data_IF_261357720119
#
_entry.id   IF_261357720119
#
_cell.length_a   1.000
_cell.length_b   1.000
_cell.length_c   1.000
_cell.angle_alpha   90.00
_cell.angle_beta   90.00
_cell.angle_gamma   90.00
#
_symmetry.space_group_name_H-M   'P 1'
#
loop_
_entity.id
_entity.type
_entity.pdbx_description
1 polymer ?
#
# COMPACT_ATOMS: atom_id res chain seq x y z
N UNK A 1 42.94 60.71 -49.34
CA UNK A 1 43.43 60.47 -48.21
C UNK A 1 42.24 59.75 -47.29
N UNK A 2 42.61 58.09 -47.25
CA UNK A 2 42.10 57.88 -45.98
C UNK A 2 40.35 56.73 -45.99
N UNK A 3 39.89 55.91 -46.99
CA UNK A 3 39.44 55.03 -45.62
C UNK A 3 37.72 55.23 -45.14
N UNK A 4 36.92 54.47 -45.49
CA UNK A 4 36.43 53.11 -45.47
C UNK A 4 35.29 52.26 -46.14
N UNK A 5 35.52 51.29 -46.56
CA UNK A 5 34.33 50.55 -46.94
C UNK A 5 32.98 50.77 -46.69
N UNK A 6 32.12 50.39 -47.17
CA UNK A 6 30.71 49.09 -47.33
C UNK A 6 29.89 49.04 -47.81
N UNK A 7 30.48 47.62 -47.99
CA UNK A 7 29.22 46.91 -49.07
C UNK A 7 27.96 46.51 -48.45
N UNK A 8 27.02 46.96 -49.09
CA UNK A 8 25.77 46.35 -49.21
C UNK A 8 25.60 45.30 -49.44
N UNK A 9 25.59 43.81 -48.38
CA UNK A 9 24.92 42.70 -48.73
C UNK A 9 23.77 42.51 -47.78
N UNK A 10 23.11 42.45 -48.83
CA UNK A 10 21.43 41.77 -48.47
C UNK A 10 21.18 40.47 -47.57
N UNK A 11 20.92 40.66 -46.37
CA UNK A 11 20.55 39.60 -45.81
C UNK A 11 19.19 39.07 -45.46
N UNK A 12 19.06 38.21 -45.87
CA UNK A 12 18.09 37.87 -46.22
C UNK A 12 17.78 36.68 -45.06
N UNK A 13 16.37 37.68 -44.25
CA UNK A 13 16.19 37.33 -42.82
C UNK A 13 14.91 35.70 -43.00
N UNK A 14 15.55 35.10 -42.83
CA UNK A 14 14.76 33.38 -42.83
C UNK A 14 13.83 33.42 -41.46
N UNK A 15 12.80 33.79 -41.28
CA UNK A 15 11.92 33.72 -40.51
C UNK A 15 11.27 31.93 -40.10
N UNK A 16 12.23 31.36 -39.37
CA UNK A 16 11.49 30.02 -38.89
C UNK A 16 10.41 30.74 -37.79
N UNK A 17 8.97 30.28 -38.46
CA UNK A 17 8.35 30.11 -37.54
C UNK A 17 8.51 28.79 -36.74
N UNK A 18 8.61 28.96 -35.82
CA UNK A 18 8.40 27.77 -34.42
C UNK A 18 6.69 27.82 -34.64
N UNK A 19 6.70 26.24 -35.12
CA UNK A 19 5.35 25.85 -34.80
C UNK A 19 5.26 25.75 -33.53
N UNK A 20 4.71 26.33 -32.83
CA UNK A 20 4.10 25.27 -31.35
C UNK A 20 3.24 24.67 -32.24
N UNK A 21 3.62 23.51 -31.69
CA UNK A 21 2.53 22.05 -32.23
C UNK A 21 2.46 21.64 -30.99
N UNK A 22 1.50 22.63 -30.27
CA UNK A 22 0.28 22.11 -29.46
C UNK A 22 -0.23 21.30 -30.18
N UNK A 23 0.68 19.73 -29.77
CA UNK A 23 -0.29 18.76 -30.15
C UNK A 23 -1.56 18.57 -29.22
N UNK A 24 -2.41 19.00 -29.40
CA UNK A 24 -3.66 19.24 -28.73
C UNK A 24 -3.87 17.88 -28.41
N UNK A 25 -3.60 17.15 -27.02
CA UNK A 25 -3.67 15.74 -26.38
C UNK A 25 -4.65 15.30 -26.76
N UNK A 26 -4.61 13.98 -27.71
CA UNK A 26 -5.86 13.52 -28.27
C UNK A 26 -6.91 13.14 -27.18
N UNK A 27 -7.84 13.69 -27.50
CA UNK A 27 -8.93 13.11 -26.55
C UNK A 27 -8.82 11.78 -25.95
N UNK A 28 -8.55 11.48 -24.90
CA UNK A 28 -8.31 10.34 -23.93
C UNK A 28 -9.80 9.64 -24.21
N UNK A 29 -9.39 8.04 -24.88
CA UNK A 29 -10.99 7.43 -24.79
C UNK A 29 -11.12 6.71 -23.42
N UNK A 30 -11.10 7.59 -22.41
CA UNK A 30 -11.62 7.50 -20.76
C UNK A 30 -13.24 8.67 -20.72
N UNK A 31 -13.77 8.03 -19.30
CA UNK A 31 -14.62 8.79 -18.72
C UNK A 31 -14.12 10.24 -18.36
N UNK A 32 -14.63 11.56 -18.69
CA UNK A 32 -14.66 12.85 -18.34
C UNK A 32 -13.64 12.86 -16.64
N UNK A 33 -14.34 11.87 -15.64
CA UNK A 33 -14.19 12.05 -14.03
C UNK A 33 -13.11 10.43 -14.17
N UNK A 34 -12.41 10.00 -15.11
CA UNK A 34 -11.22 8.92 -15.29
C UNK A 34 -10.22 10.19 -14.60
N UNK A 35 -9.43 9.00 -13.59
CA UNK A 35 -8.00 10.00 -12.55
C UNK A 35 -7.40 9.35 -13.32
N UNK A 36 -5.99 9.46 -13.95
CA UNK A 36 -4.97 9.54 -14.22
C UNK A 36 -3.73 10.01 -13.10
N UNK A 37 -2.88 9.26 -12.11
CA UNK A 37 -2.47 9.64 -11.10
C UNK A 37 -1.01 8.91 -11.06
N UNK A 38 -0.16 8.93 -9.91
CA UNK A 38 1.23 8.62 -9.49
C UNK A 38 0.81 8.27 -7.97
N UNK A 39 1.51 7.59 -7.48
CA UNK A 39 1.81 6.24 -6.25
C UNK A 39 3.04 6.26 -5.70
N UNK A 40 2.97 6.98 -4.41
CA UNK A 40 4.29 6.45 -3.83
C UNK A 40 3.78 5.45 -2.43
N UNK A 41 4.82 5.35 -1.92
CA UNK A 41 5.14 4.95 0.30
C UNK A 41 5.61 5.67 0.80
N UNK A 42 5.08 6.37 1.81
CA UNK A 42 5.68 6.85 3.01
C UNK A 42 7.34 6.32 3.00
N UNK A 43 7.52 5.48 3.72
CA UNK A 43 9.67 4.83 3.72
C UNK A 43 9.61 4.86 2.49
N UNK A 44 9.59 4.84 1.17
CA UNK A 44 10.08 4.15 0.28
C UNK A 44 10.40 5.80 -0.36
N UNK A 45 9.53 7.19 0.11
CA UNK A 45 10.40 8.32 -0.64
C UNK A 45 10.75 9.06 0.30
N UNK A 46 9.86 9.32 1.84
CA UNK A 46 10.25 10.74 2.43
C UNK A 46 11.64 10.79 3.11
N UNK A 47 11.88 9.85 3.79
CA UNK A 47 13.30 10.12 4.15
C UNK A 47 13.25 11.15 5.72
N UNK A 48 13.87 11.49 6.34
CA UNK A 48 14.19 12.41 7.23
C UNK A 48 13.79 11.60 8.76
N UNK A 49 14.41 10.33 8.72
CA UNK A 49 14.02 8.89 9.76
C UNK A 49 14.04 9.79 11.15
N UNK A 50 14.25 10.69 11.18
CA UNK A 50 14.93 11.65 12.88
C UNK A 50 14.98 13.21 13.38
N UNK A 51 13.61 13.29 11.83
CA UNK A 51 13.11 15.03 12.15
C UNK A 51 11.62 14.50 12.14
N UNK A 52 11.12 15.38 12.62
CA UNK A 52 9.67 16.33 13.16
C UNK A 52 9.46 15.41 13.94
N UNK A 53 9.68 14.53 14.73
CA UNK A 53 9.91 13.63 15.98
C UNK A 53 9.22 12.48 15.20
N UNK A 54 9.74 11.81 14.46
CA UNK A 54 9.31 10.53 13.97
C UNK A 54 10.07 9.10 14.71
N UNK A 55 9.64 8.33 14.86
CA UNK A 55 10.25 7.30 15.61
C UNK A 55 10.21 6.22 14.36
N UNK A 56 11.48 5.05 14.75
CA UNK A 56 11.67 3.91 13.84
C UNK A 56 10.72 3.07 13.59
N UNK A 57 10.30 3.06 12.20
CA UNK A 57 9.07 1.49 12.01
C UNK A 57 10.10 -0.05 11.42
N UNK A 58 9.59 -0.64 11.75
CA UNK A 58 9.98 -2.26 11.76
C UNK A 58 11.14 -2.09 10.51
N UNK A 59 11.31 -1.20 9.58
CA UNK A 59 11.74 -1.64 8.19
C UNK A 59 13.25 -0.54 8.36
N UNK A 60 13.22 0.59 9.43
CA UNK A 60 14.33 1.12 10.09
C UNK A 60 15.25 0.19 10.92
N UNK A 61 14.50 -1.11 11.28
CA UNK A 61 15.33 -2.13 11.85
C UNK A 61 16.43 -2.72 10.98
N UNK A 62 15.09 -3.55 10.53
CA UNK A 62 15.14 -4.55 8.87
C UNK A 62 16.79 -4.16 8.73
N UNK A 63 16.55 -2.73 7.66
CA UNK A 63 17.25 -2.89 7.20
C UNK A 63 18.73 -2.69 7.41
N UNK A 64 18.95 -1.86 8.84
CA UNK A 64 20.22 -2.18 9.74
C UNK A 64 20.61 -3.44 10.03
N UNK A 65 19.69 -4.51 10.18
CA UNK A 65 20.23 -5.76 10.63
C UNK A 65 20.55 -6.88 9.27
N UNK A 66 20.24 -6.57 8.63
CA UNK A 66 19.82 -7.16 7.42
C UNK A 66 20.94 -6.93 6.06
N UNK A 67 21.99 -7.47 5.74
CA UNK A 67 23.37 -7.24 5.02
C UNK A 67 23.01 -7.10 4.09
N UNK A 68 22.81 -6.32 2.81
CA UNK A 68 22.90 -5.68 1.42
C UNK A 68 21.33 -5.09 1.46
N UNK A 69 20.63 -4.79 2.51
CA UNK A 69 19.14 -4.39 2.64
C UNK A 69 20.11 -2.50 2.39
N UNK A 70 19.18 -1.65 1.39
CA UNK A 70 19.86 -0.26 2.05
C UNK A 70 18.76 0.56 2.80
N UNK A 71 18.86 1.06 3.65
CA UNK A 71 18.27 2.39 4.66
C UNK A 71 17.38 3.42 4.07
N UNK A 72 16.61 3.00 3.92
CA UNK A 72 15.52 4.95 3.77
C UNK A 72 15.90 6.38 4.00
N UNK A 73 16.90 6.28 5.26
CA UNK A 73 17.32 7.49 5.87
C UNK A 73 16.97 8.96 5.35
N UNK A 74 17.22 8.82 3.92
CA UNK A 74 17.20 10.13 2.98
C UNK A 74 16.19 9.81 1.94
N UNK A 75 16.20 8.51 1.12
CA UNK A 75 15.53 8.61 0.37
C UNK A 75 14.87 9.46 -0.99
N UNK A 76 14.01 9.58 -1.43
CA UNK A 76 14.51 10.86 -2.51
C UNK A 76 14.02 12.19 -1.73
N UNK A 77 13.77 12.36 -0.56
CA UNK A 77 13.53 13.52 0.50
C UNK A 77 12.19 14.04 0.15
N UNK A 78 11.72 13.13 -0.41
CA UNK A 78 10.09 13.96 -0.08
C UNK A 78 10.01 14.48 1.07
N UNK A 79 10.21 14.35 1.94
CA UNK A 79 9.23 15.01 3.69
C UNK A 79 10.17 16.71 3.03
N UNK A 80 10.65 16.76 2.77
CA UNK A 80 11.54 18.14 2.52
C UNK A 80 10.87 18.82 1.26
N UNK A 81 10.90 18.12 0.00
CA UNK A 81 10.48 18.69 -1.24
C UNK A 81 9.45 18.08 -2.32
N UNK A 82 8.50 17.56 -1.55
CA UNK A 82 7.14 17.23 -1.87
C UNK A 82 6.33 18.74 -2.58
N UNK A 83 6.32 19.81 -2.24
CA UNK A 83 6.06 20.70 -3.19
C UNK A 83 6.60 20.99 -4.61
N UNK A 84 7.44 20.76 -4.51
CA UNK A 84 8.45 20.74 -6.15
C UNK A 84 7.74 19.23 -6.84
N UNK A 85 7.84 18.49 -6.33
CA UNK A 85 7.18 16.84 -6.37
C UNK A 85 5.85 17.10 -6.97
N UNK A 86 5.02 17.84 -6.03
CA UNK A 86 4.09 18.21 -6.40
C UNK A 86 3.60 18.92 -8.01
N UNK A 87 4.72 20.01 -7.95
CA UNK A 87 4.68 21.04 -8.99
C UNK A 87 5.40 20.44 -10.57
N UNK A 88 5.70 19.10 -10.22
CA UNK A 88 6.12 18.02 -11.69
C UNK A 88 4.61 17.35 -12.32
N UNK A 89 4.15 16.75 -10.74
CA UNK A 89 2.69 16.06 -10.97
C UNK A 89 1.71 17.02 -11.73
N UNK A 90 1.68 18.50 -11.28
CA UNK A 90 0.79 19.55 -11.94
C UNK A 90 1.51 19.29 -13.55
N UNK A 91 3.33 19.87 -13.85
CA UNK A 91 3.42 19.91 -15.49
C UNK A 91 3.02 18.69 -16.15
N UNK A 92 3.01 17.24 -15.67
CA UNK A 92 2.79 16.04 -16.18
C UNK A 92 1.07 16.09 -16.13
N UNK A 93 0.32 16.76 -16.19
CA UNK A 93 -1.05 17.12 -16.14
C UNK A 93 -1.69 15.34 -15.66
N UNK A 94 -1.14 15.50 -14.01
CA UNK A 94 -1.85 14.36 -13.35
C UNK A 94 -2.67 14.82 -12.68
N UNK A 95 -4.04 14.45 -12.31
CA UNK A 95 -5.41 14.66 -11.63
C UNK A 95 -5.17 14.09 -10.04
N UNK A 96 -4.52 12.59 -9.83
CA UNK A 96 -4.82 12.59 -8.64
C UNK A 96 -3.44 11.75 -7.71
N UNK A 97 -2.69 11.62 -6.88
CA UNK A 97 -1.43 11.27 -6.36
C UNK A 97 -2.10 10.42 -5.36
N UNK A 98 -1.77 8.71 -5.25
CA UNK A 98 -1.81 8.14 -3.98
C UNK A 98 -0.77 8.07 -3.02
N UNK A 99 -0.33 8.16 -1.37
CA UNK A 99 0.33 8.45 -0.88
C UNK A 99 0.04 7.33 0.24
N UNK A 100 0.77 7.36 1.09
CA UNK A 100 1.01 6.78 2.61
C UNK A 100 1.04 7.68 3.72
N UNK A 101 0.16 7.47 5.13
CA UNK A 101 1.10 8.35 6.32
C UNK A 101 1.76 6.97 7.14
N UNK A 102 3.07 7.72 7.46
CA UNK A 102 4.07 6.92 8.39
C UNK A 102 3.88 6.71 9.38
N UNK A 103 3.25 5.29 10.23
CA UNK A 103 2.39 5.50 11.26
C UNK A 103 3.21 5.85 12.72
N UNK A 104 4.96 5.74 12.44
CA UNK A 104 5.46 5.89 13.04
C UNK A 104 6.40 7.63 13.24
N UNK A 105 5.66 7.95 12.12
CA UNK A 105 5.82 9.84 12.40
C UNK A 105 4.58 10.48 12.47
N UNK A 106 3.23 9.69 12.67
CA UNK A 106 2.41 11.05 13.67
C UNK A 106 2.02 10.43 14.36
N UNK A 107 2.48 9.12 15.19
CA UNK A 107 2.18 8.77 16.66
C UNK A 107 3.53 8.03 16.74
N UNK A 108 3.79 8.35 18.27
CA UNK A 108 5.04 8.02 19.10
C UNK A 108 4.40 7.08 20.56
N UNK A 109 5.20 5.96 21.08
CA UNK A 109 5.03 5.24 21.90
C UNK A 109 4.88 5.82 23.06
N UNK A 110 3.60 6.24 23.96
CA UNK A 110 3.99 6.32 25.13
C UNK A 110 3.40 4.91 26.65
N UNK A 111 5.39 4.47 27.09
CA UNK A 111 4.89 3.63 27.75
C UNK A 111 4.20 3.65 29.45
N UNK A 112 3.78 5.11 29.83
CA UNK A 112 2.94 4.92 30.61
C UNK A 112 1.53 4.76 30.80
N UNK A 113 1.00 4.84 29.40
CA UNK A 113 -0.15 4.80 28.71
C UNK A 113 -0.39 2.93 28.06
N UNK A 114 0.65 2.46 27.82
CA UNK A 114 1.02 1.67 27.15
C UNK A 114 0.04 1.44 25.85
N UNK A 115 0.56 2.42 24.67
CA UNK A 115 -0.42 2.88 23.99
C UNK A 115 0.13 3.79 22.62
N UNK A 116 -0.10 4.39 21.97
CA UNK A 116 0.75 5.56 20.82
C UNK A 116 -0.22 6.68 20.70
N UNK A 117 0.93 7.80 21.03
CA UNK A 117 0.42 8.87 21.02
C UNK A 117 0.52 9.86 19.96
N UNK A 118 -0.29 11.22 19.89
CA UNK A 118 0.08 12.07 18.69
C UNK A 118 1.43 12.50 18.68
N UNK A 119 1.91 12.50 17.50
CA UNK A 119 3.25 13.29 17.38
C UNK A 119 2.73 14.33 16.17
N UNK A 120 2.69 15.65 16.98
CA UNK A 120 1.88 17.00 16.25
C UNK A 120 2.54 17.16 14.70
N UNK A 121 4.28 17.54 15.23
CA UNK A 121 5.15 18.07 14.04
C UNK A 121 4.48 16.45 12.78
N UNK A 122 4.74 15.34 12.66
CA UNK A 122 4.46 14.05 11.68
C UNK A 122 2.79 14.77 11.33
N UNK A 123 2.07 15.30 12.21
CA UNK A 123 0.92 15.37 11.60
C UNK A 123 0.59 16.76 11.25
N UNK A 124 1.42 17.58 11.24
CA UNK A 124 1.30 18.92 10.68
C UNK A 124 1.85 18.84 9.02
N UNK A 125 2.99 17.93 9.04
CA UNK A 125 3.44 17.70 7.75
C UNK A 125 2.53 17.56 6.73
N UNK A 126 1.67 16.30 7.17
CA UNK A 126 0.37 15.64 6.12
C UNK A 126 -0.48 16.45 6.26
N UNK A 127 -0.98 17.30 6.91
CA UNK A 127 -1.65 18.58 6.86
C UNK A 127 -1.49 19.33 5.56
N UNK A 128 0.16 20.09 6.04
CA UNK A 128 0.71 20.64 4.70
C UNK A 128 1.05 20.19 3.43
N UNK A 129 0.92 18.92 3.43
CA UNK A 129 1.24 17.88 2.10
C UNK A 129 -0.18 18.04 1.47
N UNK A 130 -1.45 17.67 2.29
CA UNK A 130 -2.79 17.21 1.87
C UNK A 130 -2.98 18.94 1.31
N UNK A 131 -2.84 19.71 2.31
CA UNK A 131 -3.02 21.28 1.60
C UNK A 131 -2.57 22.01 0.46
N UNK A 132 -1.71 21.58 0.30
CA UNK A 132 -0.79 21.81 -1.07
C UNK A 132 -1.18 20.76 -2.34
N UNK A 133 -1.79 19.65 -2.38
CA UNK A 133 -2.40 18.73 -2.97
C UNK A 133 -3.83 19.19 -3.81
N UNK A 134 -4.57 19.45 -2.16
CA UNK A 134 -5.59 20.14 -2.87
C UNK A 134 -5.74 21.71 -3.74
N UNK A 135 -4.91 22.74 -2.81
CA UNK A 135 -4.39 23.84 -3.71
C UNK A 135 -3.87 23.60 -5.28
N UNK A 136 -3.40 22.50 -5.79
CA UNK A 136 -2.73 22.26 -7.21
C UNK A 136 -4.42 21.52 -8.09
N UNK A 137 -5.37 21.13 -7.05
CA UNK A 137 -6.31 20.58 -7.79
C UNK A 137 -5.82 18.97 -8.16
N UNK A 138 -4.86 18.44 -7.18
CA UNK A 138 -4.77 17.16 -7.47
C UNK A 138 -5.31 16.03 -6.20
N UNK A 139 -6.53 15.48 -6.81
CA UNK A 139 -6.70 14.49 -5.28
C UNK A 139 -5.88 13.88 -4.67
N UNK A 140 -5.93 13.59 -3.45
CA UNK A 140 -5.13 12.80 -2.29
C UNK A 140 -5.86 11.56 -2.65
N UNK A 141 -5.41 10.51 -2.44
CA UNK A 141 -5.78 8.95 -2.41
C UNK A 141 -4.91 8.66 -1.51
N UNK A 142 -5.27 8.65 0.16
CA UNK A 142 -4.62 8.27 1.21
C UNK A 142 -4.54 6.90 2.13
N UNK A 143 -3.74 6.37 1.86
CA UNK A 143 -3.36 4.92 2.36
C UNK A 143 -2.89 4.76 4.00
N UNK A 144 -3.42 4.22 4.75
CA UNK A 144 -3.05 4.48 5.98
C UNK A 144 -1.90 3.51 6.53
N UNK A 145 -2.01 2.75 6.09
CA UNK A 145 -0.50 1.49 6.40
C UNK A 145 0.10 0.70 4.83
N UNK A 146 1.29 1.34 4.85
CA UNK A 146 2.00 1.03 3.95
C UNK A 146 3.42 0.08 4.47
N UNK A 147 3.23 -0.90 5.22
CA UNK A 147 4.24 -1.84 6.26
C UNK A 147 4.84 -0.98 7.11
N UNK A 148 4.60 0.47 7.40
CA UNK A 148 5.98 1.08 8.37
C UNK A 148 5.33 0.86 9.23
N UNK A 149 5.39 -0.72 10.09
CA UNK A 149 4.95 -0.59 11.37
C UNK A 149 5.94 0.10 12.56
N UNK A 150 5.04 1.00 13.35
CA UNK A 150 6.25 1.40 14.23
C UNK A 150 6.85 0.33 15.25
N UNK A 151 8.39 0.74 15.34
CA UNK A 151 9.00 -0.53 15.60
C UNK A 151 8.72 -0.72 17.56
N UNK A 152 8.50 0.55 18.28
CA UNK A 152 8.12 0.40 19.96
C UNK A 152 6.68 -0.68 19.49
N UNK A 153 5.77 0.14 18.68
CA UNK A 153 4.57 -0.95 19.03
C UNK A 153 4.94 -2.56 18.71
N UNK A 154 5.44 -2.58 17.66
CA UNK A 154 5.95 -3.99 17.53
C UNK A 154 6.68 -4.69 18.60
N UNK A 155 7.27 -3.93 19.09
CA UNK A 155 8.44 -4.49 20.13
C UNK A 155 7.86 -5.01 21.77
N UNK A 156 7.02 -3.80 21.58
CA UNK A 156 6.04 -3.82 23.33
C UNK A 156 4.83 -4.80 23.35
N UNK A 157 4.38 -5.18 22.16
CA UNK A 157 3.12 -6.50 22.13
C UNK A 157 4.05 -7.57 22.28
N UNK A 158 3.20 -8.69 22.49
CA UNK A 158 3.89 -9.88 22.71
C UNK A 158 2.59 -11.03 22.22
N UNK A 159 2.19 -11.68 21.33
CA UNK A 159 3.65 -11.43 20.16
C UNK A 159 3.85 -10.37 19.68
N UNK A 160 4.90 -10.03 19.08
CA UNK A 160 5.09 -8.87 18.34
C UNK A 160 4.19 -8.73 17.44
N UNK A 161 4.15 -7.43 16.83
CA UNK A 161 3.53 -6.74 15.82
C UNK A 161 2.17 -7.37 15.48
N UNK A 162 2.05 -7.39 14.18
CA UNK A 162 0.59 -8.04 13.47
C UNK A 162 0.22 -9.39 14.06
N UNK A 163 1.06 -10.30 15.24
CA UNK A 163 1.04 -11.90 15.50
C UNK A 163 -0.32 -11.57 16.98
N UNK A 164 0.11 -10.62 17.53
CA UNK A 164 -0.97 -9.95 18.60
C UNK A 164 -1.97 -9.76 17.86
N UNK A 165 -3.39 -10.18 18.30
CA UNK A 165 -4.59 -9.21 18.52
C UNK A 165 -5.02 -8.03 19.01
N UNK A 166 -4.15 -7.36 19.82
CA UNK A 166 -4.30 -6.07 20.67
C UNK A 166 -4.01 -5.00 19.39
N UNK A 167 -2.86 -5.60 18.12
CA UNK A 167 -2.48 -4.58 17.10
C UNK A 167 -4.27 -4.28 16.48
N UNK A 168 -4.89 -4.81 16.21
CA UNK A 168 -6.64 -4.57 15.65
C UNK A 168 -7.03 -3.08 16.48
N UNK A 169 -6.78 -3.07 17.96
CA UNK A 169 -7.11 -1.92 18.28
C UNK A 169 -6.13 -0.65 18.51
N UNK A 170 -4.91 -0.70 18.64
CA UNK A 170 -3.91 -0.10 18.67
C UNK A 170 -3.98 0.61 16.52
N UNK A 171 -4.15 -0.19 15.91
CA UNK A 171 -4.38 0.50 14.61
C UNK A 171 -5.94 1.13 14.44
N UNK A 172 -7.23 0.83 15.11
CA UNK A 172 -8.77 1.78 15.10
C UNK A 172 -8.23 3.01 15.95
N UNK A 173 -7.27 3.05 16.91
CA UNK A 173 -6.98 4.45 17.71
C UNK A 173 -6.45 4.89 16.49
N UNK A 174 -5.40 4.87 16.05
CA UNK A 174 -4.72 5.03 15.05
C UNK A 174 -5.32 6.02 13.73
N UNK A 175 -6.26 5.07 13.08
CA UNK A 175 -7.33 5.19 12.23
C UNK A 175 -8.25 6.32 12.12
N UNK A 176 -8.63 6.34 13.87
CA UNK A 176 -9.19 7.13 14.33
C UNK A 176 -9.00 8.93 14.56
N UNK A 177 -7.91 8.90 14.76
CA UNK A 177 -6.90 9.97 15.00
C UNK A 177 -6.69 10.66 13.85
N UNK A 178 -6.04 10.13 12.32
CA UNK A 178 -6.20 9.97 11.03
C UNK A 178 -7.35 10.93 10.43
N UNK A 179 -8.33 9.95 10.86
CA UNK A 179 -9.53 10.26 10.62
C UNK A 179 -10.27 11.45 11.09
N UNK A 180 -9.83 12.11 12.20
CA UNK A 180 -9.98 13.07 12.97
C UNK A 180 -9.40 14.40 11.82
N UNK A 181 -7.90 14.08 12.36
CA UNK A 181 -7.17 14.84 11.60
C UNK A 181 -7.38 15.33 10.04
N UNK A 182 -7.94 14.60 9.42
CA UNK A 182 -7.87 14.52 7.75
C UNK A 182 -9.00 14.36 7.25
N UNK A 183 -9.86 13.98 7.75
CA UNK A 183 -11.30 13.65 7.55
C UNK A 183 -11.88 13.96 6.81
N UNK A 184 -12.09 15.93 7.04
CA UNK A 184 -12.48 16.74 6.21
C UNK A 184 -11.66 17.26 4.63
N UNK A 185 -10.58 16.66 4.38
CA UNK A 185 -9.68 16.85 3.14
C UNK A 185 -9.51 16.39 2.41
N UNK A 186 -9.75 14.72 2.23
CA UNK A 186 -9.48 13.50 1.72
C UNK A 186 -10.87 12.96 1.29
N UNK A 187 -11.21 12.53 0.49
CA UNK A 187 -12.42 11.49 -0.25
C UNK A 187 -12.12 10.38 -0.95
N UNK A 188 -10.66 10.18 -0.64
CA UNK A 188 -10.47 8.40 -0.73
C UNK A 188 -9.62 8.14 -0.38
N UNK A 189 -9.65 6.97 0.59
CA UNK A 189 -8.98 6.43 1.41
C UNK A 189 -8.39 4.87 0.85
N UNK A 190 -7.62 4.63 2.02
CA UNK A 190 -7.36 3.00 1.82
C UNK A 190 -6.95 2.53 3.47
N UNK A 191 -7.11 1.50 3.58
CA UNK A 191 -6.63 0.45 5.05
C UNK A 191 -5.28 0.48 5.09
N UNK A 192 -4.84 -0.81 4.16
CA UNK A 192 -3.87 -1.13 3.52
C UNK A 192 -3.28 -1.51 2.34
N UNK A 193 -1.90 -1.47 1.74
CA UNK A 193 -1.51 -1.38 0.56
C UNK A 193 -0.80 -2.68 0.92
N UNK A 194 -0.96 -3.69 -0.08
CA UNK A 194 -0.70 -5.01 -0.41
C UNK A 194 -0.46 -5.87 0.76
N UNK A 195 -1.47 -6.11 1.47
CA UNK A 195 -1.61 -7.10 2.58
C UNK A 195 -0.79 -8.17 2.20
N UNK A 196 -1.53 -9.17 1.20
CA UNK A 196 -0.29 -10.34 0.80
C UNK A 196 0.94 -10.63 0.35
N UNK A 197 1.20 -8.93 0.04
CA UNK A 197 3.27 -8.79 -0.06
C UNK A 197 3.86 -8.75 1.60
N UNK A 198 3.35 -8.26 2.16
CA UNK A 198 3.42 -7.74 3.86
C UNK A 198 3.74 -8.79 4.47
N UNK A 199 2.50 -9.30 4.69
CA UNK A 199 2.10 -10.65 5.34
C UNK A 199 2.71 -11.82 5.19
N UNK A 200 2.82 -12.07 3.67
CA UNK A 200 3.73 -13.32 2.88
C UNK A 200 5.46 -12.99 3.20
N UNK A 201 5.63 -11.91 2.95
CA UNK A 201 7.39 -11.68 2.70
C UNK A 201 7.63 -11.23 4.17
N UNK A 202 6.73 -10.70 5.55
CA UNK A 202 7.21 -9.87 6.62
C UNK A 202 7.17 -11.80 7.22
N UNK A 203 6.24 -12.19 7.27
CA UNK A 203 5.88 -13.18 8.09
C UNK A 203 5.74 -15.23 7.83
N UNK A 204 6.16 -15.04 6.32
CA UNK A 204 6.31 -16.37 6.18
C UNK A 204 7.94 -16.76 5.28
N UNK A 205 8.15 -15.84 4.36
CA UNK A 205 9.36 -15.99 3.77
C UNK A 205 10.57 -15.29 4.71
N UNK A 206 10.29 -14.51 4.92
CA UNK A 206 11.56 -13.74 5.83
C UNK A 206 12.20 -12.49 4.95
N UNK A 207 11.70 -12.36 4.23
CA UNK A 207 12.23 -11.62 2.43
C UNK A 207 12.33 -10.22 3.07
N UNK A 208 11.36 -9.61 3.91
CA UNK A 208 11.00 -8.12 4.25
C UNK A 208 10.74 -7.74 5.86
N UNK A 209 10.66 -7.04 6.61
CA UNK A 209 10.47 -6.62 7.36
C UNK A 209 8.88 -7.44 8.30
N UNK A 210 8.99 -8.02 9.39
CA UNK A 210 10.23 -7.99 10.14
C UNK A 210 11.07 -9.12 10.01
N UNK A 211 11.37 -9.84 9.14
CA UNK A 211 11.64 -10.85 8.52
C UNK A 211 12.03 -12.44 9.19
N UNK A 212 10.05 -12.58 9.61
CA UNK A 212 9.76 -13.58 10.26
C UNK A 212 9.83 -15.12 9.39
N UNK A 213 10.10 -16.21 9.80
CA UNK A 213 10.12 -17.26 8.74
C UNK A 213 9.59 -18.67 10.06
N UNK A 214 9.90 -19.71 9.23
CA UNK A 214 10.43 -21.19 9.56
C UNK A 214 8.53 -21.59 10.23
N UNK A 215 7.48 -20.65 10.54
CA UNK A 215 6.37 -21.00 11.11
C UNK A 215 5.22 -21.30 10.29
N UNK A 216 4.46 -22.35 10.61
CA UNK A 216 3.04 -22.78 9.63
C UNK A 216 2.26 -22.08 9.86
N UNK A 217 2.18 -20.93 11.33
CA UNK A 217 0.79 -20.39 11.30
C UNK A 217 1.15 -18.75 11.56
N UNK A 218 2.16 -18.51 11.74
CA UNK A 218 2.81 -16.59 11.77
C UNK A 218 1.89 -16.24 10.53
N UNK A 219 1.84 -16.42 9.31
CA UNK A 219 1.28 -15.43 8.08
C UNK A 219 0.01 -15.88 8.17
N UNK A 220 -0.71 -16.80 8.78
CA UNK A 220 -1.75 -16.88 8.63
C UNK A 220 -2.91 -16.22 9.78
N UNK A 221 -1.96 -16.13 11.05
CA UNK A 221 -2.30 -15.00 12.52
C UNK A 221 -2.19 -13.60 11.94
N UNK A 222 -1.37 -13.62 11.07
CA UNK A 222 -0.70 -12.00 10.66
C UNK A 222 -2.05 -11.07 9.57
N UNK A 223 -2.15 -11.93 8.88
CA UNK A 223 -3.32 -11.77 8.14
C UNK A 223 -4.58 -11.55 8.57
N UNK A 224 -5.10 -12.55 9.83
CA UNK A 224 -6.14 -12.63 10.68
C UNK A 224 -5.96 -11.12 11.19
N UNK A 225 -5.41 -10.69 11.89
CA UNK A 225 -4.99 -9.66 12.51
C UNK A 225 -5.72 -8.27 11.85
N UNK A 226 -4.50 -8.47 10.51
CA UNK A 226 -4.74 -7.68 9.16
C UNK A 226 -6.51 -7.19 8.73
N UNK A 227 -6.66 -8.31 8.66
CA UNK A 227 -8.19 -7.89 8.15
C UNK A 227 -8.86 -7.74 9.03
N UNK A 228 -9.16 -8.07 10.34
CA UNK A 228 -10.07 -7.39 11.54
C UNK A 228 -9.56 -6.41 11.97
N UNK A 229 -8.28 -5.73 11.33
CA UNK A 229 -7.88 -4.76 11.24
C UNK A 229 -8.28 -3.48 10.48
N UNK A 230 -8.69 -3.74 8.90
CA UNK A 230 -9.16 -3.53 7.98
C UNK A 230 -10.81 -3.28 8.23
N UNK A 231 -11.70 -4.02 8.57
CA UNK A 231 -13.09 -4.02 8.75
C UNK A 231 -13.64 -3.18 9.87
N UNK A 232 -12.63 -3.17 10.89
CA UNK A 232 -12.83 -2.12 12.28
C UNK A 232 -12.20 -0.71 11.93
N UNK A 233 -11.26 -0.27 10.70
CA UNK A 233 -11.17 1.06 10.52
C UNK A 233 -12.36 1.43 9.37
N UNK A 234 -12.96 0.45 8.91
CA UNK A 234 -14.00 0.86 7.76
C UNK A 234 -15.59 0.80 8.37
N UNK A 235 -15.58 0.11 10.00
CA UNK A 235 -16.88 0.50 10.61
C UNK A 235 -16.30 2.24 11.27
N UNK A 236 -15.11 2.55 11.73
CA UNK A 236 -14.52 3.82 12.25
C UNK A 236 -15.50 4.98 10.86
N UNK A 237 -14.81 4.19 10.14
CA UNK A 237 -15.00 5.62 8.74
C UNK A 237 -16.32 6.15 8.74
N UNK A 238 -16.91 4.68 8.63
CA UNK A 238 -18.52 4.96 8.44
C UNK A 238 -19.45 5.24 9.68
N UNK A 239 -19.02 5.72 11.00
CA UNK A 239 -19.66 6.01 12.18
C UNK A 239 -19.27 7.52 11.84
N UNK A 240 -18.04 8.07 11.56
CA UNK A 240 -17.43 9.13 11.57
C UNK A 240 -17.94 10.07 10.10
N UNK A 241 -18.28 9.20 9.09
CA UNK A 241 -19.14 9.97 8.13
C UNK A 241 -20.30 10.57 8.41
N UNK A 242 -21.12 9.46 9.63
CA UNK A 242 -22.71 9.97 10.10
C UNK A 242 -22.73 10.91 10.94
N UNK A 243 -21.24 11.39 11.73
CA UNK A 243 -20.82 12.36 12.49
C UNK A 243 -20.76 13.75 11.43
N UNK A 244 -19.91 13.75 10.59
CA UNK A 244 -19.95 14.97 9.49
C UNK A 244 -18.60 15.10 9.72
N UNK A 245 -17.28 14.12 10.55
CA UNK A 245 -15.87 14.20 10.46
C UNK A 245 -15.57 13.74 9.26
N UNK A 246 -15.94 12.72 8.59
CA UNK A 246 -16.07 12.50 7.44
C UNK A 246 -16.68 12.97 6.27
N UNK A 247 -15.91 13.38 5.05
CA UNK A 247 -17.26 13.80 4.06
C UNK A 247 -17.95 12.55 3.73
N UNK A 248 -19.46 12.86 3.34
CA UNK A 248 -20.71 12.45 2.79
C UNK A 248 -20.39 11.96 1.77
N UNK A 249 -19.21 11.91 0.94
CA UNK A 249 -18.98 11.50 -0.77
C UNK A 249 -17.45 10.85 -0.09
N UNK A 250 -17.00 10.45 0.52
CA UNK A 250 -15.45 9.93 0.79
C UNK A 250 -15.95 8.49 0.50
N UNK A 251 -14.68 7.62 0.56
CA UNK A 251 -14.91 6.34 0.42
C UNK A 251 -13.43 5.41 0.22
N UNK A 252 -13.79 4.09 1.14
CA UNK A 252 -12.55 3.89 1.98
C UNK A 252 -12.40 2.52 1.41
N UNK A 253 -11.29 1.70 0.82
CA UNK A 253 -11.15 0.62 0.45
C UNK A 253 -9.95 -0.13 1.01
N UNK A 254 -9.42 -1.22 0.70
CA UNK A 254 -8.22 -1.88 0.64
C UNK A 254 -7.49 -1.94 -0.62
N UNK A 255 -6.02 -2.17 -0.44
CA UNK A 255 -5.38 -2.20 -2.21
C UNK A 255 -5.08 -3.79 -2.20
N UNK A 256 -5.80 -4.21 -2.95
CA UNK A 256 -5.08 -5.74 -2.76
C UNK A 256 -3.98 -6.00 -4.08
N UNK A 257 -3.18 -7.28 -4.24
CA UNK A 257 -1.93 -7.44 -5.41
C UNK A 257 -2.18 -8.93 -5.38
N UNK A 258 -2.07 -9.23 -6.70
CA UNK A 258 -1.64 -10.07 -7.48
C UNK A 258 -0.52 -10.06 -8.48
N UNK A 259 -0.28 -11.34 -8.86
CA UNK A 259 -0.09 -11.79 -10.15
C UNK A 259 -1.37 -12.54 -10.64
N UNK A 260 -2.10 -12.38 -12.12
CA UNK A 260 -2.83 -12.95 -12.37
C UNK A 260 -1.95 -14.94 -12.93
N UNK A 261 -2.80 -15.66 -12.36
CA UNK A 261 -2.08 -17.00 -12.76
C UNK A 261 -3.02 -17.83 -13.91
N UNK A 262 -2.60 -18.43 -14.87
CA UNK A 262 -2.83 -19.15 -16.16
C UNK A 262 -2.16 -20.34 -15.96
N UNK A 263 -3.13 -21.55 -16.34
CA UNK A 263 -2.84 -22.77 -16.38
C UNK A 263 -1.28 -22.72 -17.67
N UNK A 264 -0.56 -23.43 -16.92
CA UNK A 264 0.87 -24.11 -17.86
C UNK A 264 0.46 -25.30 -18.96
N UNK A 265 -0.28 -25.50 -18.43
CA UNK A 265 -1.10 -26.74 -19.84
C UNK A 265 -2.75 -26.57 -19.93
N UNK A 266 -3.50 -25.69 -20.28
CA UNK A 266 -4.58 -25.68 -20.21
C UNK A 266 -5.68 -27.11 -20.75
N UNK A 267 -4.93 -28.05 -21.08
CA UNK A 267 -5.29 -29.43 -21.07
C UNK A 267 -5.20 -30.33 -20.02
N UNK A 268 -3.90 -30.13 -19.02
CA UNK A 268 -4.08 -31.02 -17.97
C UNK A 268 -4.97 -30.58 -16.48
N UNK A 269 -5.77 -30.90 -16.06
CA UNK A 269 -6.48 -30.43 -15.00
C UNK A 269 -5.62 -30.04 -13.56
N UNK A 270 -4.69 -30.48 -13.51
CA UNK A 270 -4.14 -29.98 -12.11
C UNK A 270 -3.46 -29.19 -12.35
N UNK A 271 -2.72 -28.43 -13.20
CA UNK A 271 -2.77 -26.98 -14.07
C UNK A 271 -3.27 -25.76 -13.66
N UNK A 272 -4.64 -26.23 -14.19
CA UNK A 272 -6.25 -25.61 -14.22
C UNK A 272 -5.82 -25.49 -12.40
N UNK A 273 -6.23 -26.52 -11.71
CA UNK A 273 -6.59 -26.19 -10.37
C UNK A 273 -5.21 -25.36 -9.61
N UNK A 274 -4.22 -25.73 -10.20
CA UNK A 274 -3.02 -25.06 -9.74
C UNK A 274 -3.06 -23.34 -9.85
N UNK A 275 -3.43 -23.17 -10.94
CA UNK A 275 -3.98 -21.39 -11.49
C UNK A 275 -4.71 -20.96 -10.58
N UNK A 276 -5.83 -21.72 -10.57
CA UNK A 276 -7.23 -21.67 -9.55
C UNK A 276 -6.78 -21.14 -7.97
N UNK A 277 -6.48 -21.88 -7.40
CA UNK A 277 -5.57 -22.37 -6.16
C UNK A 277 -4.70 -21.14 -5.73
N UNK A 278 -3.73 -20.86 -6.59
CA UNK A 278 -3.06 -19.74 -6.57
C UNK A 278 -3.35 -18.41 -6.50
N UNK A 279 -4.78 -18.02 -7.00
CA UNK A 279 -5.75 -16.54 -7.09
C UNK A 279 -6.32 -16.89 -6.17
N UNK A 280 -7.02 -17.83 -5.48
CA UNK A 280 -7.57 -18.32 -3.82
C UNK A 280 -6.56 -17.78 -3.13
N UNK A 281 -5.51 -18.52 -2.94
CA UNK A 281 -4.44 -18.04 -1.77
C UNK A 281 -3.75 -16.63 -1.81
N UNK A 282 -4.10 -16.24 -2.92
CA UNK A 282 -3.49 -14.70 -3.36
C UNK A 282 -4.73 -13.80 -3.08
N UNK A 283 -5.12 -13.21 -4.07
CA UNK A 283 -6.28 -12.35 -4.15
C UNK A 283 -7.63 -12.75 -3.19
N UNK A 284 -8.34 -14.46 -3.43
CA UNK A 284 -9.03 -14.49 -2.60
C UNK A 284 -9.10 -14.80 -1.12
N UNK A 285 -7.68 -14.83 -0.43
CA UNK A 285 -7.30 -14.52 1.01
C UNK A 285 -7.99 -13.69 1.50
N UNK A 286 -7.45 -12.39 1.03
CA UNK A 286 -8.36 -11.07 1.46
C UNK A 286 -9.50 -10.71 0.72
N UNK A 287 -9.85 -10.99 -0.41
CA UNK A 287 -11.37 -10.54 -1.32
C UNK A 287 -12.13 -11.25 -0.41
N UNK A 288 -12.06 -12.37 -0.33
CA UNK A 288 -13.27 -13.33 0.13
C UNK A 288 -13.68 -13.10 1.48
N UNK A 289 -12.90 -12.99 2.51
CA UNK A 289 -13.62 -12.04 3.62
C UNK A 289 -14.51 -11.15 3.70
N UNK A 290 -13.91 -10.16 2.84
CA UNK A 290 -14.44 -9.03 2.80
C UNK A 290 -15.95 -8.52 2.29
N UNK A 291 -15.86 -9.86 1.22
CA UNK A 291 -16.99 -10.11 0.09
C UNK A 291 -18.01 -11.18 0.89
N UNK A 292 -17.69 -12.02 1.45
CA UNK A 292 -18.59 -13.03 1.94
C UNK A 292 -18.91 -13.52 3.50
N UNK A 293 -17.15 -13.20 4.19
CA UNK A 293 -17.60 -13.36 5.73
C UNK A 293 -16.66 -14.10 6.50
N UNK A 294 -15.87 -14.67 4.90
CA UNK A 294 -15.18 -16.15 6.07
C UNK A 294 -14.26 -16.35 4.27
N UNK A 295 -12.60 -16.94 4.45
CA UNK A 295 -11.54 -17.20 3.39
C UNK A 295 -12.08 -18.25 2.92
N UNK A 296 -11.96 -18.24 1.53
CA UNK A 296 -12.13 -19.21 0.25
C UNK A 296 -11.94 -20.79 1.08
N UNK A 297 -12.82 -21.81 0.12
CA UNK A 297 -13.15 -22.87 0.96
C UNK A 297 -11.56 -23.78 0.08
N UNK A 298 -10.89 -23.57 -0.54
CA UNK A 298 -9.57 -24.12 -0.76
C UNK A 298 -8.61 -24.03 0.68
N UNK A 299 -8.56 -23.38 0.39
CA UNK A 299 -7.80 -22.96 1.59
C UNK A 299 -8.30 -22.90 3.15
N UNK A 300 -9.48 -22.91 3.78
CA UNK A 300 -9.82 -24.38 4.85
C UNK A 300 -9.52 -25.69 4.23
N UNK A 301 -9.60 -26.45 3.60
CA UNK A 301 -9.49 -28.08 2.96
C UNK A 301 -7.63 -27.83 3.31
N UNK A 302 -7.01 -26.55 2.65
CA UNK A 302 -5.55 -27.28 2.45
C UNK A 302 -4.72 -26.78 3.76
N UNK A 303 -5.40 -25.89 3.86
CA UNK A 303 -4.90 -24.97 5.70
C UNK A 303 -5.69 -25.74 6.58
N UNK A 304 -6.37 -26.07 7.37
CA UNK A 304 -6.84 -26.71 8.03
C UNK A 304 -6.89 -26.07 9.14
N UNK A 305 -6.61 -26.35 10.57
CA UNK A 305 -6.79 -25.90 11.74
C UNK A 305 -5.92 -24.67 11.97
N UNK A 306 -4.62 -24.62 11.17
CA UNK A 306 -3.68 -23.53 11.03
C UNK A 306 -4.50 -21.82 10.47
N UNK A 307 -5.41 -22.40 9.74
CA UNK A 307 -6.06 -21.35 9.38
C UNK A 307 -7.20 -20.32 10.69
N UNK A 308 -6.97 -19.32 11.05
CA UNK A 308 -7.78 -18.53 12.12
C UNK A 308 -9.59 -18.78 11.71
N UNK A 309 -10.28 -18.80 12.33
CA UNK A 309 -11.65 -18.83 12.34
C UNK A 309 -11.95 -17.05 12.65
N UNK A 310 -13.01 -16.93 11.74
CA UNK A 310 -13.88 -15.73 12.28
C UNK A 310 -14.63 -15.95 13.40
N UNK A 311 -15.13 -15.10 14.34
CA UNK A 311 -16.60 -15.32 14.90
C UNK A 311 -17.49 -14.52 13.97
N UNK A 312 -18.54 -14.82 14.53
CA UNK A 312 -19.99 -14.13 13.75
C UNK A 312 -19.59 -12.83 13.87
N UNK A 313 -19.19 -11.69 15.06
CA UNK A 313 -19.15 -10.88 15.10
C UNK A 313 -17.78 -10.03 14.24
N UNK A 314 -17.26 -10.62 13.98
CA UNK A 314 -16.04 -10.61 12.98
C UNK A 314 -16.51 -11.03 11.76
N UNK A 315 -17.39 -11.79 11.20
CA UNK A 315 -17.81 -12.29 9.95
C UNK A 315 -18.48 -10.75 9.42
N UNK A 316 -19.68 -10.16 10.25
CA UNK A 316 -20.48 -9.38 10.14
C UNK A 316 -19.80 -7.96 9.66
N UNK A 317 -18.79 -7.95 10.59
CA UNK A 317 -17.68 -6.73 10.52
C UNK A 317 -17.27 -6.32 9.48
N UNK A 318 -16.60 -7.87 8.80
CA UNK A 318 -16.24 -8.11 7.15
C UNK A 318 -16.60 -7.85 6.18
N UNK A 319 -17.95 -8.56 6.38
CA UNK A 319 -18.63 -8.30 5.09
C UNK A 319 -19.32 -7.45 4.77
N UNK A 320 -18.85 -7.13 3.44
CA UNK A 320 -19.21 -5.31 2.92
C UNK A 320 -18.04 -4.43 3.53
N UNK A 321 -17.25 -4.29 3.61
CA UNK A 321 -16.10 -3.63 4.33
C UNK A 321 -15.04 -2.87 3.33
N UNK A 322 -15.91 -2.68 2.34
CA UNK A 322 -15.13 -1.77 1.37
C UNK A 322 -16.37 -0.97 0.35
N UNK A 323 -16.20 0.20 -0.49
CA UNK A 323 -17.06 1.07 -0.92
C UNK A 323 -16.12 1.16 -2.62
N UNK A 324 -14.64 0.81 -2.96
CA UNK A 324 -14.49 0.25 -3.66
C UNK A 324 -12.97 -1.02 -4.29
N UNK A 325 -13.30 -1.13 -5.10
CA UNK A 325 -12.41 -2.48 -5.46
C UNK A 325 -10.65 -1.54 -6.45
N UNK A 326 -9.94 -2.15 -5.72
CA UNK A 326 -8.51 -1.51 -5.95
C UNK A 326 -7.45 -2.78 -6.24
N UNK A 327 -6.69 -2.67 -7.18
CA UNK A 327 -6.02 -3.87 -7.59
C UNK A 327 -4.34 -3.22 -7.91
N UNK A 328 -3.65 -3.37 -7.26
CA UNK A 328 -1.86 -3.54 -8.00
C UNK A 328 -1.56 -4.74 -8.78
N UNK A 329 -1.48 -4.47 -10.02
CA UNK A 329 -1.42 -5.46 -11.08
C UNK A 329 0.15 -5.37 -11.56
N UNK A 330 0.80 -6.21 -11.55
CA UNK A 330 2.09 -5.98 -12.17
C UNK A 330 2.46 -7.03 -13.16
N UNK A 331 1.95 -8.48 -12.97
CA UNK A 331 3.29 -9.74 -14.19
C UNK A 331 1.66 -10.56 -13.63
N UNK A 332 2.08 -11.96 -14.82
CA UNK A 332 1.13 -12.79 -15.36
C UNK A 332 2.28 -13.99 -15.21
N UNK A 333 1.45 -14.93 -14.67
CA UNK A 333 2.32 -16.23 -13.98
C UNK A 333 1.84 -17.73 -14.64
N UNK A 334 2.32 -18.37 -15.35
CA UNK A 334 1.91 -19.76 -15.87
C UNK A 334 2.28 -20.50 -14.48
N UNK A 335 0.92 -21.47 -13.80
CA UNK A 335 0.82 -21.93 -13.01
C UNK A 335 1.04 -23.43 -13.16
N UNK A 336 1.85 -24.27 -12.02
CA UNK A 336 1.82 -25.85 -12.25
C UNK A 336 2.06 -26.15 -10.59
N UNK A 337 1.24 -27.48 -10.34
CA UNK A 337 1.27 -28.01 -8.88
C UNK A 337 3.36 -28.56 -8.43
N UNK A 338 3.70 -28.11 -7.36
CA UNK A 338 5.24 -28.26 -7.08
C UNK A 338 5.50 -29.67 -7.55
N UNK A 339 4.49 -30.68 -7.30
CA UNK A 339 4.60 -32.04 -7.42
C UNK A 339 4.47 -32.60 -9.42
N UNK A 340 4.64 -31.64 -9.68
CA UNK A 340 4.29 -32.05 -11.31
C UNK A 340 6.08 -32.34 -11.54
N UNK A 341 5.68 -33.17 -12.50
CA UNK A 341 7.00 -33.42 -13.13
C UNK A 341 7.87 -32.56 -14.03
N UNK A 342 7.10 -31.22 -14.35
CA UNK A 342 7.61 -30.01 -14.85
C UNK A 342 8.09 -29.06 -14.19
N UNK A 343 7.78 -29.16 -12.78
CA UNK A 343 7.95 -28.29 -12.03
C UNK A 343 8.82 -27.98 -11.50
N UNK A 344 9.76 -26.31 -11.60
CA UNK A 344 11.37 -26.27 -12.22
C UNK A 344 11.49 -25.56 -10.09
N UNK A 345 10.43 -26.06 -9.72
CA UNK A 345 10.13 -25.99 -7.97
C UNK A 345 10.26 -27.18 -7.44
N UNK A 346 10.75 -27.64 -6.34
CA UNK A 346 10.54 -29.01 -5.75
C UNK A 346 9.67 -28.40 -4.41
N UNK A 347 8.04 -29.16 -4.23
CA UNK A 347 7.36 -28.63 -2.88
C UNK A 347 8.24 -28.72 -1.58
N UNK A 348 9.55 -29.21 -1.45
CA UNK A 348 10.17 -29.49 -0.31
C UNK A 348 10.80 -27.69 0.20
N UNK A 349 11.04 -27.39 -0.89
CA UNK A 349 12.11 -26.34 -1.26
C UNK A 349 11.49 -25.21 -0.80
N UNK A 350 9.86 -25.41 -0.75
CA UNK A 350 8.69 -24.16 -0.19
C UNK A 350 9.44 -23.73 1.19
N UNK A 351 8.87 -22.38 1.46
CA UNK A 351 8.67 -22.09 2.78
C UNK A 351 7.33 -22.77 3.10
N UNK A 352 7.78 -23.13 4.66
CA UNK A 352 6.87 -23.91 5.60
C UNK A 352 5.61 -22.87 5.45
N UNK A 353 4.14 -22.97 6.19
CA UNK A 353 2.95 -22.49 5.82
C UNK A 353 2.44 -22.14 4.16
N UNK A 354 2.36 -20.37 4.13
CA UNK A 354 1.41 -20.21 2.71
C UNK A 354 2.02 -20.77 1.38
N UNK A 355 3.21 -20.76 1.15
CA UNK A 355 4.28 -21.43 0.30
C UNK A 355 3.60 -22.59 -0.34
N UNK A 356 4.10 -23.66 0.94
CA UNK A 356 3.98 -24.83 1.11
C UNK A 356 2.53 -25.68 1.10
N UNK A 357 1.60 -24.44 1.03
CA UNK A 357 0.03 -24.83 1.84
C UNK A 357 -0.50 -24.66 0.16
N UNK A 358 -0.22 -23.30 -0.80
CA UNK A 358 -0.58 -23.20 -1.98
C UNK A 358 0.05 -23.54 -2.51
N UNK A 359 1.20 -24.63 -2.83
CA UNK A 359 1.57 -25.56 -3.75
C UNK A 359 2.06 -25.11 -5.00
#
# INVERSE_FOLDING_TARGET
MRRLLQLVGCVATVLLAATDSTAAAESRCFADDFLFGSATASYQVEGAVNEGGRTPSIWDQFCRERPGVKCANVADDFYHRYKSDIQLMVKMGLQSFRFSISWSRVMNWDSALHGMRPNPDGIAFYHALIDELNAKNIKPILTLYHWDLPLELHTELSPQGWLNSDIVQHYAEYVMLIFHEYGSKVDLWTTFNEPLSFTTAGYATGREAPGFTGSPTQVYTATHNVLLSHARAVQLFRELKNSHVINDKARIAIVLNADYAYPLDESNPDDVEAASRKMEFDVGWFLSPIVSGDYPSVMREVVGDRLPRFTPEDTELLKGSYDLFMLNHYSTRAATDCGSSVSKTECSKLAIGWQRDRG
#
